data_IF_744682117219
#
_entry.id   IF_744682117219
#
_cell.length_a   1.000
_cell.length_b   1.000
_cell.length_c   1.000
_cell.angle_alpha   90.00
_cell.angle_beta   90.00
_cell.angle_gamma   90.00
#
_symmetry.space_group_name_H-M   'P 1'
#
loop_
_entity.id
_entity.type
_entity.pdbx_description
1 polymer ?
#
# COMPACT_ATOMS: atom_id res chain seq x y z
N UNK A 1 7.98 -17.93 4.94
CA UNK A 1 7.63 -16.56 5.02
C UNK A 1 5.83 -16.19 4.91
N UNK A 2 5.64 -15.56 6.10
CA UNK A 2 4.26 -15.56 5.90
C UNK A 2 3.43 -14.53 4.66
N UNK A 3 2.26 -15.01 4.51
CA UNK A 3 1.96 -14.31 3.20
C UNK A 3 0.63 -13.64 3.44
N UNK A 4 -0.08 -12.66 2.87
CA UNK A 4 -1.67 -12.07 3.23
C UNK A 4 -1.86 -11.25 1.51
N UNK A 5 -3.09 -12.08 1.64
CA UNK A 5 -4.24 -11.81 0.52
C UNK A 5 -4.99 -10.38 0.61
N UNK A 6 -4.89 -9.65 0.26
CA UNK A 6 -5.54 -8.40 0.81
C UNK A 6 -7.03 -8.18 -1.14
N UNK A 7 -7.94 -7.85 -0.66
CA UNK A 7 -8.98 -7.85 -2.08
C UNK A 7 -9.62 -6.36 -1.79
N UNK A 8 -9.59 -6.21 -2.95
CA UNK A 8 -10.05 -4.98 -3.38
C UNK A 8 -11.69 -4.66 -4.52
N UNK A 9 -11.83 -3.58 -4.07
CA UNK A 9 -13.62 -3.56 -4.84
C UNK A 9 -13.55 -3.71 -6.04
N UNK A 10 -12.28 -3.68 -7.01
CA UNK A 10 -11.78 -3.26 -8.14
C UNK A 10 -10.78 -3.31 -8.51
N UNK A 11 -10.62 -3.75 -10.26
CA UNK A 11 -8.72 -3.98 -10.52
C UNK A 11 -8.39 -2.39 -10.44
N UNK A 12 -9.26 -1.48 -11.10
CA UNK A 12 -9.33 -0.13 -11.50
C UNK A 12 -9.50 0.16 -9.96
N UNK A 13 -9.58 -0.04 -9.27
CA UNK A 13 -9.38 1.03 -7.60
C UNK A 13 -8.08 0.38 -7.16
N UNK A 14 -7.67 -1.13 -7.30
CA UNK A 14 -6.44 -1.58 -6.40
C UNK A 14 -5.05 -0.69 -7.36
N UNK A 15 -5.46 -0.29 -8.92
CA UNK A 15 -4.95 0.16 -9.86
C UNK A 15 -4.24 1.89 -9.75
N UNK A 16 -5.80 2.25 -8.78
CA UNK A 16 -5.46 3.81 -8.65
C UNK A 16 -5.12 4.03 -6.92
N UNK A 17 -4.86 2.54 -6.35
CA UNK A 17 -4.15 3.05 -5.07
C UNK A 17 -2.24 2.97 -5.05
N UNK A 18 -1.65 2.58 -6.14
CA UNK A 18 -0.22 2.73 -6.47
C UNK A 18 -0.40 3.82 -7.98
N UNK A 19 -1.25 5.00 -8.18
CA UNK A 19 -1.58 5.73 -8.95
C UNK A 19 -1.41 5.02 -10.53
N UNK A 20 -1.67 3.81 -10.65
CA UNK A 20 -1.72 2.83 -12.26
C UNK A 20 0.05 2.91 -12.66
N UNK A 21 0.68 3.00 -11.12
CA UNK A 21 2.20 2.82 -12.39
C UNK A 21 2.86 1.49 -11.30
N UNK A 22 3.33 0.46 -11.87
CA UNK A 22 3.68 -0.26 -10.98
C UNK A 22 5.43 -0.02 -10.20
N UNK A 23 6.04 0.98 -11.22
CA UNK A 23 7.11 1.59 -10.12
C UNK A 23 6.87 2.25 -8.85
N UNK A 24 5.82 2.52 -8.48
CA UNK A 24 5.55 2.64 -7.01
C UNK A 24 5.21 1.26 -6.31
N UNK A 25 4.77 0.26 -6.88
CA UNK A 25 4.82 -1.17 -5.97
C UNK A 25 5.88 -1.74 -5.74
N UNK A 26 7.05 -1.56 -7.06
CA UNK A 26 7.80 -1.35 -6.41
C UNK A 26 9.10 -0.42 -5.69
N UNK A 27 9.05 0.21 -5.20
CA UNK A 27 9.07 1.48 -4.46
C UNK A 27 9.03 1.24 -2.65
N UNK A 28 7.31 0.62 -3.03
CA UNK A 28 7.12 -0.31 -1.32
C UNK A 28 7.95 -1.46 -1.14
N UNK A 29 7.90 -2.71 -2.46
CA UNK A 29 8.53 -3.38 -1.69
C UNK A 29 9.98 -3.12 -1.03
N UNK A 30 10.53 -2.08 -1.59
CA UNK A 30 12.00 -1.33 -1.44
C UNK A 30 11.87 -1.19 -0.04
N UNK A 31 10.98 0.01 0.18
CA UNK A 31 10.64 0.57 1.35
C UNK A 31 10.30 -0.32 2.59
N UNK A 32 9.68 -1.22 2.54
CA UNK A 32 8.76 -1.90 3.58
C UNK A 32 10.03 -3.33 3.59
N UNK A 33 10.41 -3.46 2.48
CA UNK A 33 11.13 -4.72 2.55
C UNK A 33 10.14 -6.27 2.01
N UNK A 34 9.31 -6.13 1.54
CA UNK A 34 8.20 -6.65 1.40
C UNK A 34 7.98 -7.22 0.02
N UNK A 35 7.79 -8.46 -0.50
CA UNK A 35 6.88 -8.79 -2.17
C UNK A 35 5.55 -8.47 -2.18
N UNK A 36 5.26 -7.72 -2.86
CA UNK A 36 3.96 -7.19 -3.21
C UNK A 36 3.24 -8.08 -4.68
N UNK A 37 2.51 -9.03 -4.76
CA UNK A 37 2.33 -9.14 -5.85
C UNK A 37 0.56 -8.96 -6.23
N UNK A 38 0.67 -7.91 -7.38
CA UNK A 38 -0.59 -7.58 -7.98
C UNK A 38 -1.30 -8.71 -9.03
N UNK A 39 -2.49 -8.43 -8.81
CA UNK A 39 -3.44 -9.65 -10.15
C UNK A 39 -4.65 -9.08 -9.82
N UNK A 40 -5.35 -8.74 -11.14
CA UNK A 40 -7.05 -8.23 -11.19
C UNK A 40 -7.38 -7.54 -9.90
N UNK A 41 -8.23 -7.97 -8.88
CA UNK A 41 -8.40 -7.38 -7.81
C UNK A 41 -8.21 -7.45 -6.36
N UNK A 42 -6.89 -8.30 -6.70
CA UNK A 42 -6.28 -8.40 -5.24
C UNK A 42 -4.55 -7.91 -5.21
N UNK A 43 -3.93 -7.81 -3.83
CA UNK A 43 -2.66 -7.79 -3.75
C UNK A 43 -2.43 -9.00 -3.01
N UNK A 44 -1.48 -9.78 -3.14
CA UNK A 44 -0.83 -10.57 -2.05
C UNK A 44 0.56 -10.03 -1.68
N UNK A 45 1.08 -10.03 -0.41
CA UNK A 45 2.09 -9.54 0.06
C UNK A 45 3.03 -10.55 0.67
N UNK A 46 3.89 -10.65 0.83
CA UNK A 46 4.64 -11.84 1.36
C UNK A 46 6.26 -10.91 1.90
N UNK A 47 6.15 -11.38 3.20
CA UNK A 47 7.23 -10.81 4.15
C UNK A 47 7.36 -11.38 5.51
N UNK A 48 8.53 -11.05 6.53
CA UNK A 48 8.08 -11.34 7.78
C UNK A 48 7.11 -10.69 8.33
N UNK A 49 6.44 -11.32 8.92
CA UNK A 49 5.28 -10.69 9.94
C UNK A 49 4.85 -9.10 10.35
N UNK A 50 6.23 -8.64 10.56
CA UNK A 50 6.27 -7.29 11.31
C UNK A 50 6.36 -6.93 10.08
N UNK A 51 6.87 -6.98 8.85
CA UNK A 51 7.05 -6.13 7.49
C UNK A 51 5.77 -6.15 7.13
N UNK A 52 5.26 -7.18 7.37
CA UNK A 52 3.21 -8.05 6.57
C UNK A 52 2.69 -6.69 7.19
N UNK A 53 2.89 -6.41 8.53
CA UNK A 53 1.54 -5.89 9.02
C UNK A 53 2.06 -4.32 8.28
N UNK A 54 2.83 -3.86 8.27
CA UNK A 54 3.03 -2.39 8.30
C UNK A 54 2.16 -2.05 6.35
N UNK A 55 2.98 -3.50 5.52
CA UNK A 55 2.38 -3.06 4.40
C UNK A 55 0.86 -3.35 4.15
N UNK A 56 0.41 -3.79 4.85
CA UNK A 56 -0.91 -4.59 5.35
C UNK A 56 -1.79 -2.96 5.75
N UNK A 57 -1.27 -2.02 6.57
CA UNK A 57 -1.43 -0.75 7.01
C UNK A 57 -1.57 0.04 6.12
N UNK A 58 -0.39 -0.13 5.33
CA UNK A 58 0.03 0.91 4.13
C UNK A 58 -1.40 0.58 3.12
N UNK A 59 -1.59 -0.40 2.59
CA UNK A 59 -2.50 -0.40 1.79
C UNK A 59 -3.93 -0.07 2.37
N UNK A 60 -4.74 -0.23 3.34
CA UNK A 60 -5.76 0.26 4.27
C UNK A 60 -5.77 1.55 4.42
N UNK A 61 -4.82 2.45 4.81
CA UNK A 61 -4.48 3.58 4.79
C UNK A 61 -4.98 4.18 3.12
N UNK A 62 -4.29 3.58 2.15
CA UNK A 62 -4.33 4.40 0.84
C UNK A 62 -5.82 3.79 0.14
N UNK A 63 -6.60 2.83 0.58
CA UNK A 63 -8.08 2.38 0.54
C UNK A 63 -9.29 3.24 1.28
N UNK A 64 -8.45 3.29 2.31
CA UNK A 64 -9.69 4.73 3.27
C UNK A 64 -9.08 5.82 2.96
N UNK A 65 -8.48 6.46 2.17
CA UNK A 65 -7.91 7.57 1.90
C UNK A 65 -8.49 7.89 0.07
N UNK A 66 -8.56 6.70 0.22
CA UNK A 66 -9.35 6.70 -1.96
C UNK A 66 -10.59 6.86 -1.61
N UNK A 67 -11.25 5.81 -0.47
CA UNK A 67 -12.91 5.94 -0.74
C UNK A 67 -12.82 7.14 -0.03
N UNK A 68 -12.66 8.47 0.50
CA UNK A 68 -12.72 9.49 0.79
C UNK A 68 -12.42 10.68 -0.13
N UNK A 69 -12.39 9.73 -1.47
CA UNK A 69 -12.30 10.80 -2.76
C UNK A 69 -10.63 11.35 -2.81
N UNK A 70 -10.01 10.98 -1.78
CA UNK A 70 -8.41 11.44 -2.29
C UNK A 70 -7.80 10.76 -3.89
N UNK A 71 -6.80 11.60 -4.07
CA UNK A 71 -6.38 10.91 -5.49
C UNK A 71 -4.66 10.79 -5.43
N UNK A 72 -4.75 9.75 -5.33
CA UNK A 72 -3.23 9.41 -5.24
C UNK A 72 -2.56 9.12 -6.08
N UNK A 73 -1.68 10.45 -6.21
CA UNK A 73 -0.20 10.19 -6.98
C UNK A 73 0.80 9.48 -6.80
N UNK A 74 1.58 9.54 -7.47
CA UNK A 74 3.06 8.72 -7.21
C UNK A 74 4.20 9.71 -6.17
N UNK A 75 4.23 10.79 -5.98
CA UNK A 75 4.89 11.11 -4.70
C UNK A 75 4.39 11.17 -3.66
N UNK A 76 2.71 11.68 -3.49
CA UNK A 76 2.28 11.33 -2.36
C UNK A 76 2.17 9.86 -2.58
N UNK A 77 2.30 8.58 -2.94
CA UNK A 77 2.13 7.05 -2.83
C UNK A 77 3.39 7.25 -2.16
N UNK A 78 4.89 7.19 -2.86
CA UNK A 78 5.71 7.74 -2.23
C UNK A 78 6.29 8.04 -0.62
N UNK A 79 5.79 8.83 -0.52
CA UNK A 79 5.74 10.11 1.36
C UNK A 79 5.10 8.68 1.87
N UNK A 80 3.98 8.10 1.78
CA UNK A 80 3.37 7.47 2.13
C UNK A 80 3.55 6.05 2.69
N UNK A 81 4.34 5.82 1.59
CA UNK A 81 5.27 4.15 1.86
C UNK A 81 6.91 4.34 2.96
N UNK A 82 7.05 5.59 1.99
CA UNK A 82 8.13 5.60 2.92
C UNK A 82 8.06 6.16 4.47
N UNK A 83 6.41 6.81 5.03
CA UNK A 83 6.44 6.72 6.63
C UNK A 83 5.99 5.73 7.36
N UNK A 84 5.27 4.79 6.62
CA UNK A 84 5.17 3.76 6.92
C UNK A 84 5.98 2.50 7.33
N UNK A 85 7.49 2.68 6.12
CA UNK A 85 8.18 2.18 6.59
C UNK A 85 9.08 2.77 7.51
N UNK A 86 9.14 3.57 8.07
CA UNK A 86 9.80 4.26 8.99
C UNK A 86 9.08 4.14 10.33
N UNK A 87 7.88 3.40 10.29
CA UNK A 87 6.75 3.47 11.77
C UNK A 87 5.81 4.46 11.76
N UNK A 88 6.02 5.41 10.90
CA UNK A 88 5.00 6.81 11.26
C UNK A 88 3.41 7.26 10.81
N UNK A 89 3.30 5.61 10.24
CA UNK A 89 1.85 5.38 9.71
C UNK A 89 0.56 5.67 10.60
N UNK A 90 0.67 5.18 11.82
CA UNK A 90 0.12 6.15 12.78
C UNK A 90 -0.23 7.52 12.59
N UNK A 91 0.81 8.35 12.31
CA UNK A 91 0.43 9.72 12.11
C UNK A 91 -0.09 10.41 10.80
N UNK A 92 0.06 9.34 9.79
CA UNK A 92 -1.10 9.53 8.69
C UNK A 92 -2.01 9.60 8.72
N UNK A 93 -2.64 8.69 9.45
CA UNK A 93 -3.98 8.55 10.17
C UNK A 93 -4.78 9.47 10.83
N UNK A 94 -3.61 10.68 11.38
CA UNK A 94 -5.05 11.69 11.52
C UNK A 94 -4.88 12.83 10.70
N UNK A 95 -4.63 12.69 9.62
CA UNK A 95 -4.87 13.64 8.51
C UNK A 95 -5.83 13.37 7.37
N UNK A 96 -6.49 12.11 7.66
CA UNK A 96 -7.93 11.54 6.59
C UNK A 96 -8.99 11.59 8.00
#
# INVERSE_FOLDING_TARGET
MPTKTLHFSSPRHLSSLYAGREENLVHAERALGVQLVTREDWLRIEAPAENLARAEALFAFLDQARAQGMAIRTPDFHRIADAFARGEGAKLHTLL
#
